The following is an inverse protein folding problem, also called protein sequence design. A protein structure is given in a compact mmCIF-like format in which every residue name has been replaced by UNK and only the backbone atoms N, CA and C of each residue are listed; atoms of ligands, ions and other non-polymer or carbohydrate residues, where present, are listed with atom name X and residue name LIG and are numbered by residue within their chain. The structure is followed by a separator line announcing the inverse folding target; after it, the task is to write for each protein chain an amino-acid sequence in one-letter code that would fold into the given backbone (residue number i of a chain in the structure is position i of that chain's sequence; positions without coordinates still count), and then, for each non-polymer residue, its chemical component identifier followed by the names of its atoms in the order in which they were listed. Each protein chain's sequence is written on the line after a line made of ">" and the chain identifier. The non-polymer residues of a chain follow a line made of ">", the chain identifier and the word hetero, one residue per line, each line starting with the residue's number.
data_IF_071299933196
#
_entry.id   IF_071299933196
#
_cell.length_a   1.000
_cell.length_b   1.000
_cell.length_c   1.000
_cell.angle_alpha   90.00
_cell.angle_beta   90.00
_cell.angle_gamma   90.00
#
_symmetry.space_group_name_H-M   'P 1'
#
loop_
_entity.id
_entity.type
_entity.pdbx_description
1 polymer ?
#
# COMPACT_ATOMS: atom_id res chain seq x y z
N UNK A 1 -8.88 -19.51 -10.89
CA UNK A 1 -9.59 -18.71 -9.78
C UNK A 1 -9.82 -17.42 -9.91
N UNK A 2 -10.83 -17.08 -10.40
CA UNK A 2 -10.92 -15.78 -10.46
C UNK A 2 -10.91 -14.77 -9.28
N UNK A 3 -9.57 -13.97 -8.85
CA UNK A 3 -9.74 -13.55 -7.68
C UNK A 3 -10.55 -11.82 -7.75
N UNK A 4 -11.48 -12.06 -6.43
CA UNK A 4 -12.48 -10.39 -6.31
C UNK A 4 -11.67 -9.42 -6.19
N UNK A 5 -11.92 -8.59 -7.24
CA UNK A 5 -11.59 -7.56 -7.46
C UNK A 5 -11.34 -6.39 -5.97
N UNK A 6 -12.28 -6.77 -5.02
CA UNK A 6 -12.05 -6.19 -3.61
C UNK A 6 -10.62 -6.92 -2.61
N UNK A 7 -9.75 -7.61 -3.51
CA UNK A 7 -8.83 -8.11 -2.89
C UNK A 7 -7.50 -7.05 -3.01
N UNK A 8 -7.86 -6.20 -4.36
CA UNK A 8 -6.93 -5.64 -4.95
C UNK A 8 -6.56 -3.89 -3.74
N UNK A 9 -8.09 -3.72 -3.52
CA UNK A 9 -8.43 -2.35 -2.80
C UNK A 9 -7.97 -2.62 -1.26
N UNK A 10 -8.57 -4.27 -0.49
CA UNK A 10 -7.75 -4.84 0.52
C UNK A 10 -5.98 -4.68 0.75
N UNK A 11 -5.79 -5.21 -0.39
CA UNK A 11 -3.97 -5.21 -0.04
C UNK A 11 -3.20 -3.96 -0.50
N UNK A 12 -4.25 -3.03 -1.10
CA UNK A 12 -3.85 -1.35 -1.01
C UNK A 12 -4.13 -0.53 0.03
N UNK A 13 -5.17 -1.12 0.54
CA UNK A 13 -6.06 -0.24 1.82
C UNK A 13 -4.45 -0.64 3.38
N UNK A 14 -3.98 -1.97 3.11
CA UNK A 14 -3.68 -2.50 3.88
C UNK A 14 -1.65 -2.36 3.84
N UNK A 15 -1.45 -1.75 2.41
CA UNK A 15 -0.32 -1.17 2.48
C UNK A 15 0.05 0.14 2.93
N UNK A 16 -1.45 0.90 2.77
CA UNK A 16 -1.13 2.27 2.96
C UNK A 16 -1.20 2.48 4.71
N UNK A 17 -2.20 1.90 5.81
CA UNK A 17 -1.99 1.36 6.89
C UNK A 17 -0.76 0.91 7.40
N UNK A 18 0.19 0.08 6.63
CA UNK A 18 1.67 0.08 7.12
C UNK A 18 2.85 0.96 7.18
N UNK A 19 2.20 1.83 5.93
CA UNK A 19 3.17 3.07 5.09
C UNK A 19 2.98 4.28 6.45
N UNK A 20 1.39 4.15 6.79
CA UNK A 20 1.18 5.19 8.07
C UNK A 20 1.99 4.82 8.88
N UNK A 21 1.97 3.53 10.00
CA UNK A 21 1.96 3.49 10.72
C UNK A 21 3.92 3.37 10.79
N UNK A 22 4.48 3.50 9.75
CA UNK A 22 6.00 3.27 9.29
C UNK A 22 6.63 5.04 9.67
N UNK A 23 5.72 6.05 8.62
CA UNK A 23 5.48 6.92 8.69
C UNK A 23 5.61 8.09 10.13
N UNK A 24 4.72 7.47 10.56
CA UNK A 24 4.57 7.65 12.47
C UNK A 24 5.51 7.54 13.37
N UNK A 25 6.05 6.13 13.09
CA UNK A 25 7.25 5.87 14.04
C UNK A 25 8.65 6.55 13.86
N UNK A 26 8.32 7.32 12.68
CA UNK A 26 10.11 7.78 11.96
C UNK A 26 9.14 9.38 11.32
N UNK A 27 8.21 10.10 12.72
CA UNK A 27 8.10 11.45 12.38
C UNK A 27 8.84 12.15 12.88
N UNK A 28 10.26 12.00 13.01
CA UNK A 28 11.34 12.88 13.16
C UNK A 28 12.06 12.96 12.26
N UNK A 29 12.15 12.64 11.21
CA UNK A 29 12.80 11.73 9.69
C UNK A 29 11.70 12.31 8.44
N UNK A 30 10.47 11.74 8.68
CA UNK A 30 9.25 12.18 7.78
C UNK A 30 8.40 13.09 8.33
N UNK A 31 7.56 13.96 7.24
CA UNK A 31 6.80 14.52 8.12
C UNK A 31 5.47 14.05 8.16
N UNK A 32 4.95 14.64 9.23
CA UNK A 32 3.78 13.57 9.99
C UNK A 32 2.38 13.92 9.08
N UNK A 33 2.34 15.27 8.46
CA UNK A 33 1.22 15.16 7.13
C UNK A 33 1.63 14.08 6.18
N UNK A 34 2.68 13.08 5.65
CA UNK A 34 2.44 12.06 5.37
C UNK A 34 1.22 10.77 6.06
N UNK A 35 1.60 10.51 7.04
CA UNK A 35 0.59 9.75 7.92
C UNK A 35 -0.39 10.15 7.94
N UNK A 36 -1.01 10.90 7.72
CA UNK A 36 -2.52 11.57 7.40
C UNK A 36 -2.88 11.22 6.22
N UNK A 37 -1.79 11.59 5.50
CA UNK A 37 -2.36 11.42 4.18
C UNK A 37 -2.86 10.02 3.44
N UNK A 38 -1.77 9.16 4.24
CA UNK A 38 -1.81 7.10 4.13
C UNK A 38 -3.05 7.27 4.50
N UNK A 39 -3.67 7.32 5.60
CA UNK A 39 -5.03 7.51 6.46
C UNK A 39 -6.26 7.30 5.84
N UNK A 40 -6.12 8.60 5.33
CA UNK A 40 -7.07 8.83 4.36
C UNK A 40 -7.29 8.35 3.36
N UNK A 41 -6.05 7.47 2.45
CA UNK A 41 -5.73 6.74 1.00
C UNK A 41 -6.20 5.69 1.61
N UNK A 42 -6.17 5.25 2.65
CA UNK A 42 -6.88 3.87 3.53
C UNK A 42 -8.25 4.01 3.77
N UNK A 43 -8.47 5.03 4.15
CA UNK A 43 -10.05 5.36 4.19
C UNK A 43 -10.97 5.31 3.17
N UNK A 44 -10.30 5.76 2.23
CA UNK A 44 -11.34 5.81 0.60
C UNK A 44 -11.11 4.04 0.85
N UNK A 45 -10.37 3.59 0.58
CA UNK A 45 -10.14 2.40 -0.12
C UNK A 45 -11.41 1.43 0.69
N UNK A 46 -11.14 1.45 2.25
CA UNK A 46 -11.97 0.93 2.94
C UNK A 46 -13.73 0.82 2.62
N UNK A 47 -13.79 2.65 2.53
CA UNK A 47 -15.22 2.91 1.75
C UNK A 47 -15.88 2.41 1.27
N UNK A 48 -14.73 2.33 -0.37
CA UNK A 48 -14.87 1.95 -1.16
C UNK A 48 -14.94 0.32 -1.37
N UNK A 49 -14.87 -0.30 -0.16
CA UNK A 49 -14.88 -1.94 0.20
C UNK A 49 -16.48 -2.01 0.96
N UNK A 50 -16.88 -0.85 1.62
CA UNK A 50 -17.47 -1.10 2.28
C UNK A 50 -18.57 -1.10 1.36
N UNK A 51 -19.27 0.10 0.68
CA UNK A 51 -20.00 0.75 -0.73
C UNK A 51 -19.82 -0.15 -1.69
N UNK A 52 -19.21 -1.31 -1.96
CA UNK A 52 -19.49 -1.61 -3.04
C UNK A 52 -19.66 -3.26 -3.12
N UNK A 53 -20.45 -3.97 -1.55
CA UNK A 53 -21.00 -4.85 -1.94
C UNK A 53 -21.93 -5.39 -2.85
N UNK A 54 -21.78 -6.39 -3.62
CA UNK A 54 -22.60 -7.17 -4.17
C UNK A 54 -22.77 -6.03 -6.22
N UNK A 55 -21.48 -5.57 -6.32
CA UNK A 55 -21.51 -5.13 -7.84
C UNK A 55 -19.87 -5.55 -8.60
N UNK A 56 -20.05 -6.74 -8.99
CA UNK A 56 -18.65 -7.23 -9.91
C UNK A 56 -18.80 -6.70 -10.78
N UNK A 57 -17.66 -5.66 -11.64
CA UNK A 57 -17.98 -4.54 -12.61
C UNK A 57 -16.05 -4.54 -13.41
N UNK A 58 -16.17 -4.53 -14.50
CA UNK A 58 -14.69 -5.11 -14.76
C UNK A 58 -13.91 -3.62 -14.67
N UNK A 59 -14.56 -2.71 -14.66
CA UNK A 59 -14.30 -1.16 -13.90
C UNK A 59 -13.70 -1.46 -12.63
N UNK A 60 -14.57 -1.94 -11.96
CA UNK A 60 -13.92 -2.08 -10.60
C UNK A 60 -12.41 -2.66 -10.33
N UNK A 61 -12.32 -3.41 -11.22
CA UNK A 61 -11.01 -4.71 -11.43
C UNK A 61 -9.80 -3.66 -11.59
N UNK A 62 -10.13 -2.60 -12.80
CA UNK A 62 -8.84 -1.58 -12.88
C UNK A 62 -8.74 -1.08 -12.00
N UNK A 63 -10.01 -0.11 -11.32
CA UNK A 63 -10.03 0.59 -10.44
C UNK A 63 -9.01 0.02 -9.14
N UNK A 64 -9.16 -0.73 -8.51
CA UNK A 64 -8.12 -1.55 -7.27
C UNK A 64 -7.19 -2.11 -8.12
N UNK A 65 -6.35 -2.17 -9.17
CA UNK A 65 -5.23 -2.45 -9.85
C UNK A 65 -4.65 -1.27 -9.45
N UNK A 66 -4.81 0.20 -10.47
CA UNK A 66 -4.38 1.25 -10.25
C UNK A 66 -4.35 1.85 -8.64
N UNK A 67 -5.56 1.68 -7.83
CA UNK A 67 -5.63 2.09 -6.44
C UNK A 67 -3.90 1.48 -5.77
N UNK A 68 -3.71 -0.11 -5.89
CA UNK A 68 -2.81 -0.83 -5.40
C UNK A 68 -1.75 -0.17 -6.05
N UNK A 69 -1.40 -0.12 -7.71
CA UNK A 69 -0.20 0.35 -8.16
C UNK A 69 -0.09 1.76 -7.23
N UNK A 70 -0.57 2.92 -7.45
CA UNK A 70 -0.49 3.85 -6.38
C UNK A 70 -0.04 3.78 -5.17
N UNK A 71 -0.31 2.70 -4.01
CA UNK A 71 0.08 2.03 -2.57
C UNK A 71 1.28 1.45 -2.75
N UNK A 72 1.25 1.09 -3.90
CA UNK A 72 2.88 0.02 -4.18
C UNK A 72 3.64 1.66 -4.57
N UNK A 73 3.79 2.42 -5.48
CA UNK A 73 4.80 3.85 -5.62
C UNK A 73 4.46 4.48 -4.53
N UNK A 74 4.08 4.82 -3.61
CA UNK A 74 4.00 5.19 -2.71
C UNK A 74 4.68 4.67 -1.27
N UNK A 75 4.64 3.36 -1.24
CA UNK A 75 5.83 2.42 -0.72
C UNK A 75 7.09 2.54 -1.08
N UNK A 76 7.32 2.53 -2.48
CA UNK A 76 8.77 2.74 -2.78
C UNK A 76 9.17 4.42 -2.66
N UNK A 77 8.47 5.52 -2.84
CA UNK A 77 8.92 6.55 -2.58
C UNK A 77 9.30 6.89 -1.04
N UNK A 78 8.53 6.23 -0.36
CA UNK A 78 8.74 6.26 0.98
C UNK A 78 10.32 5.39 1.53
N UNK A 79 10.31 4.30 0.94
CA UNK A 79 11.29 3.79 0.98
C UNK A 79 12.69 4.27 0.22
N UNK A 80 12.73 5.07 -0.37
CA UNK A 80 13.83 5.70 -1.23
C UNK A 80 14.27 6.87 -0.31
N UNK A 81 13.08 7.49 0.39
CA UNK A 81 13.31 8.99 1.00
C UNK A 81 13.91 8.20 2.20
N UNK A 82 14.12 7.47 2.72
CA UNK A 82 14.22 6.95 3.45
C UNK A 82 15.82 6.69 3.81
N UNK A 83 16.15 5.51 2.27
CA UNK A 83 17.34 5.54 1.77
C UNK A 83 18.50 6.57 1.98
N UNK A 84 17.80 7.87 1.44
CA UNK A 84 18.34 9.10 1.16
C UNK A 84 18.82 9.58 2.74
N UNK A 85 17.92 9.96 3.47
CA UNK A 85 17.71 10.64 4.47
C UNK A 85 18.66 9.58 5.60
N UNK A 86 18.96 8.63 5.66
CA UNK A 86 19.30 7.71 6.43
C UNK A 86 20.14 6.77 5.83
N UNK A 87 21.31 7.38 5.86
CA UNK A 87 22.76 6.21 5.18
C UNK A 87 23.10 4.93 6.02
N UNK A 88 22.49 4.78 7.13
CA UNK A 88 22.97 4.10 8.77
C UNK A 88 21.71 3.99 9.40
N UNK A 89 21.07 3.96 9.33
CA UNK A 89 19.93 3.04 10.47
C UNK A 89 19.21 1.61 10.27
N UNK A 90 19.98 0.29 10.73
CA UNK A 90 18.70 -0.67 10.60
C UNK A 90 17.77 -1.09 10.57
N UNK A 91 17.30 -0.14 11.85
CA UNK A 91 16.02 -0.95 12.42
C UNK A 91 14.85 -0.30 11.63
N UNK A 92 15.14 0.41 10.24
CA UNK A 92 13.48 1.22 9.88
C UNK A 92 14.28 0.16 8.38
N UNK A 93 15.62 0.21 7.66
CA UNK A 93 16.04 -0.71 6.88
C UNK A 93 15.24 -1.97 7.48
N UNK A 94 15.43 -2.57 7.96
CA UNK A 94 14.95 -4.54 8.25
C UNK A 94 13.67 -4.34 8.40
N UNK A 95 13.10 -3.26 8.59
CA UNK A 95 11.31 -3.63 8.55
C UNK A 95 11.00 -3.00 7.06
N UNK A 96 11.42 -1.90 6.52
CA UNK A 96 11.11 -2.00 5.02
C UNK A 96 11.52 -2.99 3.66
N UNK A 97 12.26 -3.34 4.82
CA UNK A 97 12.86 -4.35 3.14
C UNK A 97 11.63 -5.92 4.09
N UNK A 98 11.81 -6.59 5.12
CA UNK A 98 10.84 -7.15 5.35
C UNK A 98 9.55 -7.22 5.12
N UNK A 99 8.53 -5.96 4.76
CA UNK A 99 7.47 -5.89 4.66
C UNK A 99 7.42 -5.29 3.26
N UNK A 100 8.17 -4.90 2.76
CA UNK A 100 8.05 -4.25 1.06
C UNK A 100 7.96 -5.65 -0.03
N UNK A 101 9.23 -5.90 0.19
CA UNK A 101 9.20 -7.62 -0.22
C UNK A 101 8.41 -8.53 -0.55
N UNK A 102 7.88 -8.71 0.96
CA UNK A 102 6.56 -10.13 0.22
C UNK A 102 5.51 -9.10 -0.01
N UNK A 103 5.28 -7.72 0.26
CA UNK A 103 4.15 -7.13 -0.06
C UNK A 103 3.74 -7.03 -1.56
N UNK A 104 5.18 -7.03 -2.14
CA UNK A 104 5.10 -6.75 -3.68
C UNK A 104 5.16 -8.17 -4.16
N UNK A 105 5.78 -9.07 -3.76
CA UNK A 105 6.45 -10.72 -4.25
C UNK A 105 4.68 -11.30 -3.95
N UNK A 106 4.00 -10.99 -3.05
CA UNK A 106 2.18 -10.99 -2.95
C UNK A 106 1.72 -10.39 -4.09
N UNK A 107 1.62 -9.25 -4.36
CA UNK A 107 0.58 -8.27 -5.24
C UNK A 107 1.36 -9.22 -6.56
N UNK A 108 2.45 -8.94 -6.97
CA UNK A 108 2.53 -9.59 -7.99
C UNK A 108 2.36 -10.94 -8.21
N UNK A 109 2.27 -12.39 -7.61
CA UNK A 109 1.91 -13.45 -7.51
C UNK A 109 0.44 -13.41 -8.04
N UNK A 110 -0.30 -12.34 -7.09
CA UNK A 110 -2.05 -12.11 -7.29
C UNK A 110 -2.36 -11.35 -9.13
N UNK A 111 -1.56 -10.77 -9.53
CA UNK A 111 -1.55 -10.11 -10.48
C UNK A 111 -1.54 -10.41 -11.80
N UNK A 112 -0.55 -11.57 -11.60
CA UNK A 112 -0.27 -12.51 -12.94
C UNK A 112 -1.05 -13.99 -12.76
N UNK A 113 -2.06 -13.86 -11.54
CA UNK A 113 -2.72 -14.67 -11.17
C UNK A 113 -4.54 -14.43 -12.33
N UNK A 114 -4.66 -13.09 -12.24
CA UNK A 114 -5.48 -12.60 -12.75
C UNK A 114 -5.44 -12.48 -14.52
N UNK A 115 -4.39 -11.75 -15.06
CA UNK A 115 -3.93 -11.83 -16.46
C UNK A 115 -3.83 -13.02 -16.91
#
# INVERSE_FOLDING_TARGET
>A
MALAPEFFVLLGTSIFLAVSVITALLDRHLPSILQYLFQGAAGAGLGELLLSQGLSSPTRVWAGIVYLAFALSSLVGVNIRLAIVRRGMNIASIFSQMMTVPVVMISALFLSSFL
#
